data_IF_900347070081
#
_entry.id   IF_900347070081
#
_cell.length_a   1.000
_cell.length_b   1.000
_cell.length_c   1.000
_cell.angle_alpha   90.00
_cell.angle_beta   90.00
_cell.angle_gamma   90.00
#
_symmetry.space_group_name_H-M   'P 1'
#
loop_
_entity.id
_entity.type
_entity.pdbx_description
1 polymer ?
#
# COMPACT_ATOMS: atom_id res chain seq x y z
N UNK A 1 -8.57 -7.23 -21.29
CA UNK A 1 -7.74 -5.98 -20.27
C UNK A 1 -6.14 -5.97 -21.23
N UNK A 2 -5.83 -4.92 -20.70
CA UNK A 2 -4.59 -4.68 -21.97
C UNK A 2 -3.15 -5.38 -20.78
N UNK A 3 -2.73 -6.38 -21.22
CA UNK A 3 -2.14 -6.88 -19.69
C UNK A 3 0.19 -6.02 -20.01
N UNK A 4 0.28 -5.55 -20.79
CA UNK A 4 1.46 -4.76 -21.08
C UNK A 4 1.43 -3.17 -20.15
N UNK A 5 -0.02 -2.56 -20.69
CA UNK A 5 -0.30 -1.78 -19.90
C UNK A 5 -0.62 -2.13 -18.26
N UNK A 6 -1.42 -2.84 -18.00
CA UNK A 6 -1.07 -3.36 -16.52
C UNK A 6 -0.11 -3.69 -15.90
N UNK A 7 0.97 -4.57 -16.67
CA UNK A 7 2.38 -5.10 -16.13
C UNK A 7 3.23 -3.63 -15.75
N UNK A 8 3.44 -2.43 -16.14
CA UNK A 8 3.34 -1.65 -16.62
C UNK A 8 3.24 -0.33 -14.98
N UNK A 9 1.64 -0.74 -14.89
CA UNK A 9 0.90 0.41 -13.95
C UNK A 9 0.86 -0.61 -12.45
N UNK A 10 1.26 -1.93 -12.32
CA UNK A 10 1.70 -2.49 -11.81
C UNK A 10 3.35 -2.21 -11.08
N UNK A 11 4.57 -2.02 -11.92
CA UNK A 11 5.78 -1.61 -11.58
C UNK A 11 5.88 -0.41 -11.26
N UNK A 12 4.84 0.47 -11.86
CA UNK A 12 4.57 2.24 -10.85
C UNK A 12 4.47 1.86 -9.66
N UNK A 13 3.21 1.63 -9.48
CA UNK A 13 2.29 1.55 -8.22
C UNK A 13 3.65 0.92 -6.78
N UNK A 14 4.36 -0.37 -7.36
CA UNK A 14 5.07 -1.16 -6.66
C UNK A 14 6.65 0.13 -6.34
N UNK A 15 6.86 0.44 -7.36
CA UNK A 15 8.11 1.95 -6.56
C UNK A 15 6.94 3.48 -6.14
N UNK A 16 5.64 3.33 -5.92
CA UNK A 16 5.16 4.25 -5.37
C UNK A 16 4.85 3.90 -4.43
N UNK A 17 5.02 2.72 -3.92
CA UNK A 17 4.57 2.15 -2.36
C UNK A 17 5.93 1.98 -2.16
N UNK A 18 7.02 1.78 -2.37
CA UNK A 18 8.37 1.54 -1.63
C UNK A 18 8.72 2.59 -1.64
N UNK A 19 8.85 3.80 -1.89
CA UNK A 19 8.92 5.53 -1.99
C UNK A 19 8.34 6.15 -0.94
N UNK A 20 6.94 5.87 -0.27
CA UNK A 20 6.48 6.20 0.43
C UNK A 20 6.79 5.43 1.82
N UNK A 21 6.77 4.16 1.17
CA UNK A 21 6.92 3.20 2.61
C UNK A 21 8.39 3.67 3.43
N UNK A 22 9.44 4.18 1.94
CA UNK A 22 10.67 4.68 3.07
C UNK A 22 10.37 5.85 3.58
N UNK A 23 9.23 6.65 2.76
CA UNK A 23 9.55 8.20 4.09
C UNK A 23 8.50 7.62 5.09
N UNK A 24 7.34 6.70 4.92
CA UNK A 24 6.41 6.39 6.00
C UNK A 24 7.47 6.32 7.21
N UNK A 25 8.22 4.83 7.04
CA UNK A 25 8.53 3.85 7.99
C UNK A 25 10.15 4.15 8.64
N UNK A 26 10.99 4.12 7.29
CA UNK A 26 12.35 4.68 7.73
C UNK A 26 12.75 6.25 8.46
N UNK A 27 12.02 7.46 8.02
CA UNK A 27 11.83 8.91 8.51
C UNK A 27 10.74 8.86 9.11
N UNK A 28 9.65 9.09 8.84
CA UNK A 28 8.62 9.66 9.39
C UNK A 28 8.33 8.54 11.26
N UNK A 29 8.22 7.14 11.06
CA UNK A 29 8.25 6.31 12.32
C UNK A 29 9.37 5.76 13.10
N UNK A 30 10.36 6.14 12.32
CA UNK A 30 11.72 5.63 12.94
C UNK A 30 12.16 6.09 14.34
N UNK A 31 11.67 7.04 14.94
CA UNK A 31 11.66 7.35 15.96
C UNK A 31 10.61 6.55 16.99
N UNK A 32 9.24 6.10 16.59
CA UNK A 32 8.39 5.71 17.65
C UNK A 32 8.74 3.98 17.52
N UNK A 33 9.28 3.37 16.14
CA UNK A 33 10.45 2.34 16.29
C UNK A 33 11.59 1.79 17.30
N UNK A 34 12.25 2.95 16.84
CA UNK A 34 13.44 2.95 17.84
C UNK A 34 12.90 3.12 19.61
N UNK A 35 11.56 3.50 19.96
CA UNK A 35 11.41 4.08 21.63
C UNK A 35 10.92 2.79 21.83
N UNK A 36 10.32 1.88 20.81
CA UNK A 36 9.80 0.10 21.09
C UNK A 36 10.14 -0.74 20.18
N UNK A 37 11.32 -0.69 20.05
CA UNK A 37 12.45 -1.69 19.60
C UNK A 37 12.03 -3.25 20.65
N UNK A 38 11.77 -3.35 21.48
CA UNK A 38 11.01 -4.91 22.25
C UNK A 38 10.31 -5.38 21.63
N UNK A 39 9.36 -4.61 20.50
CA UNK A 39 8.08 -5.30 20.59
C UNK A 39 8.74 -5.86 19.17
N UNK A 40 9.48 -5.55 18.00
CA UNK A 40 10.30 -5.89 16.89
C UNK A 40 11.03 -7.14 16.89
N UNK A 41 11.29 -7.79 15.89
CA UNK A 41 12.28 -8.87 15.44
C UNK A 41 13.32 -8.20 15.57
N UNK A 42 15.02 -8.47 16.16
CA UNK A 42 16.28 -7.89 15.54
C UNK A 42 16.43 -7.52 14.35
N UNK A 43 17.55 -6.64 13.94
CA UNK A 43 17.53 -5.60 12.71
C UNK A 43 18.62 -6.75 11.77
N UNK A 44 18.67 -7.87 12.13
CA UNK A 44 19.25 -8.37 11.46
C UNK A 44 17.98 -10.08 11.26
N UNK A 45 17.30 -10.09 11.84
CA UNK A 45 15.97 -11.03 11.06
C UNK A 45 14.94 -10.02 10.29
N UNK A 46 14.79 -9.32 10.76
CA UNK A 46 14.39 -8.11 9.79
C UNK A 46 14.59 -7.97 8.27
N UNK A 47 15.79 -7.81 8.28
CA UNK A 47 16.90 -7.63 7.29
C UNK A 47 16.81 -9.37 6.38
N UNK A 48 17.26 -10.36 6.81
CA UNK A 48 17.01 -11.48 6.50
C UNK A 48 15.52 -12.22 6.06
N UNK A 49 14.52 -11.61 6.63
CA UNK A 49 13.25 -11.52 5.91
C UNK A 49 13.02 -10.39 5.14
N UNK A 50 13.49 -9.54 4.52
CA UNK A 50 13.20 -8.59 3.55
C UNK A 50 12.76 -9.26 2.37
N UNK A 51 12.97 -10.10 1.46
CA UNK A 51 12.70 -10.71 0.44
C UNK A 51 11.02 -10.80 0.80
N UNK A 52 10.40 -11.29 2.13
CA UNK A 52 8.86 -11.29 2.05
C UNK A 52 8.17 -9.97 1.87
N UNK A 53 8.72 -8.57 2.85
CA UNK A 53 8.47 -7.49 2.35
C UNK A 53 8.58 -7.33 1.01
N UNK A 54 9.46 -7.55 0.41
CA UNK A 54 9.30 -7.39 -1.29
C UNK A 54 8.17 -8.08 -1.91
N UNK A 55 8.47 -9.39 -2.24
CA UNK A 55 6.87 -9.90 -1.99
C UNK A 55 5.45 -9.27 -1.82
N UNK A 56 5.15 -8.90 -0.44
CA UNK A 56 4.21 -8.48 -0.06
C UNK A 56 3.91 -7.34 -0.97
N UNK A 57 4.89 -6.61 -0.84
CA UNK A 57 4.48 -4.91 -1.32
C UNK A 57 4.51 -5.17 -2.87
N UNK A 58 5.13 -5.91 -3.66
CA UNK A 58 4.31 -6.43 -4.78
C UNK A 58 2.98 -6.63 -5.07
N UNK A 59 2.44 -8.09 -4.19
CA UNK A 59 1.96 -8.43 -4.25
C UNK A 59 0.30 -7.64 -3.99
N UNK A 60 0.69 -6.81 -3.11
CA UNK A 60 -0.48 -5.68 -2.28
C UNK A 60 -0.47 -4.47 -4.19
N UNK A 61 0.63 -3.78 -4.44
CA UNK A 61 0.60 -3.40 -5.92
C UNK A 61 -0.31 -3.63 -6.77
N UNK A 62 -0.11 -4.95 -7.42
CA UNK A 62 -0.12 -5.99 -8.04
C UNK A 62 -1.81 -6.05 -7.92
N UNK A 63 -2.70 -6.13 -6.82
CA UNK A 63 -4.11 -6.59 -6.64
C UNK A 63 -4.52 -5.54 -6.48
N UNK A 64 -4.20 -4.27 -6.00
CA UNK A 64 -4.91 -2.95 -6.46
C UNK A 64 -5.26 -2.52 -7.59
N UNK A 65 -3.94 -3.05 -8.51
CA UNK A 65 -4.20 -2.29 -10.11
C UNK A 65 -4.66 -3.06 -10.51
N UNK A 66 -4.97 -4.58 -10.47
CA UNK A 66 -5.72 -5.63 -11.21
C UNK A 66 -7.10 -5.40 -10.80
N UNK A 67 -7.38 -5.15 -9.37
CA UNK A 67 -9.29 -5.33 -9.28
C UNK A 67 -9.61 -3.47 -9.91
N UNK A 68 -8.70 -2.67 -9.79
CA UNK A 68 -8.90 -1.33 -10.42
C UNK A 68 -9.12 -1.64 -12.06
N UNK A 69 -8.28 -2.46 -13.09
CA UNK A 69 -8.07 -2.84 -14.18
C UNK A 69 -9.42 -3.43 -14.66
N UNK A 70 -10.17 -4.44 -13.90
CA UNK A 70 -11.22 -5.48 -14.21
C UNK A 70 -12.65 -4.56 -14.00
N UNK A 71 -12.91 -3.87 -12.37
CA UNK A 71 -13.86 -3.40 -12.25
C UNK A 71 -14.23 -2.14 -12.56
N UNK A 72 -13.03 -0.84 -12.64
CA UNK A 72 -12.80 0.30 -12.80
C UNK A 72 -12.22 1.24 -13.68
N UNK A 73 -11.91 0.74 -14.64
CA UNK A 73 -11.00 1.24 -15.34
C UNK A 73 -11.70 1.92 -16.57
N UNK A 74 -10.85 2.92 -17.24
CA UNK A 74 -11.93 4.04 -17.59
C UNK A 74 -12.78 5.26 -17.13
N UNK A 75 -12.92 4.63 -15.59
CA UNK A 75 -13.50 6.17 -14.96
C UNK A 75 -12.62 7.03 -14.02
N UNK A 76 -12.98 8.03 -13.78
CA UNK A 76 -12.32 9.61 -13.57
C UNK A 76 -11.93 9.61 -12.25
N UNK A 77 -10.95 10.37 -12.22
CA UNK A 77 -10.07 10.44 -10.93
C UNK A 77 -10.94 10.42 -9.36
N UNK A 78 -11.70 10.90 -9.48
CA UNK A 78 -12.92 11.16 -8.11
C UNK A 78 -13.41 9.49 -7.76
N UNK A 79 -13.39 8.49 -9.15
CA UNK A 79 -13.74 7.35 -8.62
C UNK A 79 -12.06 6.71 -8.04
N UNK A 80 -11.48 6.96 -8.56
CA UNK A 80 -10.07 6.43 -8.16
C UNK A 80 -9.37 6.52 -6.46
N UNK A 81 -9.94 7.67 -6.22
CA UNK A 81 -9.71 8.58 -5.16
C UNK A 81 -10.64 7.78 -4.04
N UNK A 82 -12.08 7.61 -4.68
CA UNK A 82 -13.12 7.04 -3.39
C UNK A 82 -12.95 5.19 -3.49
N UNK A 83 -12.38 4.88 -4.47
CA UNK A 83 -12.09 3.27 -3.95
C UNK A 83 -10.80 2.70 -3.71
N UNK A 84 -9.83 3.84 -3.40
CA UNK A 84 -8.56 4.31 -2.62
C UNK A 84 -8.77 3.95 -1.23
N UNK A 85 -9.67 5.48 -0.91
CA UNK A 85 -10.30 5.35 0.46
C UNK A 85 -10.59 4.07 0.64
N UNK A 86 -11.17 3.38 0.19
CA UNK A 86 -12.27 2.72 0.60
C UNK A 86 -10.93 1.12 1.05
N UNK A 87 -10.23 1.13 -0.04
CA UNK A 87 -9.20 -0.24 -0.27
C UNK A 87 -8.57 -0.21 0.90
N UNK A 88 -8.12 1.76 1.10
CA UNK A 88 -7.25 1.81 2.15
C UNK A 88 -7.98 1.30 3.63
N UNK A 89 -9.12 2.19 4.06
CA UNK A 89 -9.60 1.57 5.12
C UNK A 89 -10.29 0.34 5.37
N UNK A 90 -10.23 -0.46 4.40
CA UNK A 90 -10.26 -1.82 4.30
C UNK A 90 -8.88 -2.84 4.61
N UNK A 91 -7.60 -2.32 4.41
CA UNK A 91 -6.74 -2.99 4.59
C UNK A 91 -5.98 -2.41 5.98
N UNK A 92 -6.11 -1.09 6.43
CA UNK A 92 -5.97 -0.45 7.66
C UNK A 92 -6.72 -0.85 8.67
N UNK A 93 -7.55 -2.22 8.62
CA UNK A 93 -8.58 -2.71 10.16
C UNK A 93 -7.46 -3.21 10.93
N UNK A 94 -6.24 -4.36 10.30
CA UNK A 94 -4.79 -4.74 10.80
C UNK A 94 -4.34 -3.78 12.17
N UNK A 95 -4.07 -2.49 11.81
CA UNK A 95 -3.22 -2.13 13.04
C UNK A 95 -4.15 -1.70 14.32
N UNK A 96 -5.10 -1.41 14.26
CA UNK A 96 -6.59 -1.80 15.18
C UNK A 96 -6.41 -2.84 16.14
N UNK A 97 -6.27 -4.23 15.04
CA UNK A 97 -6.40 -5.65 15.77
C UNK A 97 -4.66 -5.77 16.54
N UNK A 98 -3.82 -5.13 15.77
CA UNK A 98 -2.16 -4.85 16.35
C UNK A 98 -2.49 -4.68 17.50
N UNK A 99 -3.13 -3.32 17.71
CA UNK A 99 -3.50 -2.80 19.02
C UNK A 99 -3.32 -3.40 20.58
N UNK A 100 -4.65 -4.46 19.71
CA UNK A 100 -5.31 -5.24 20.86
C UNK A 100 -4.75 -6.45 21.29
N UNK A 101 -3.98 -7.33 20.37
CA UNK A 101 -2.92 -7.75 20.95
C UNK A 101 -1.62 -8.17 20.86
N UNK A 102 -0.85 -6.88 20.54
CA UNK A 102 0.00 -6.53 21.15
C UNK A 102 0.24 -5.65 21.79
N UNK A 103 0.97 -4.87 22.27
CA UNK A 103 1.56 -3.85 23.30
C UNK A 103 2.22 -2.27 22.06
N UNK A 104 1.13 -2.44 21.16
CA UNK A 104 1.43 -1.60 19.66
C UNK A 104 1.25 -0.30 20.55
N UNK A 105 1.88 1.28 20.85
CA UNK A 105 1.49 2.20 21.20
C UNK A 105 -0.17 2.83 20.22
N UNK A 106 -0.61 3.20 20.85
CA UNK A 106 -1.80 4.04 20.06
C UNK A 106 -1.37 4.76 19.04
N UNK A 107 -0.60 6.10 19.23
CA UNK A 107 0.50 6.68 18.34
C UNK A 107 0.86 5.52 16.95
N UNK A 108 1.62 4.62 16.81
CA UNK A 108 2.05 4.16 15.94
C UNK A 108 0.70 3.56 15.04
N UNK A 109 -0.54 2.60 16.05
CA UNK A 109 -1.11 2.66 15.06
C UNK A 109 -2.35 3.19 14.45
N UNK A 110 -2.04 4.54 14.97
CA UNK A 110 -3.22 5.86 14.35
C UNK A 110 -1.97 6.22 13.01
N UNK A 111 -1.07 6.20 12.83
CA UNK A 111 -0.04 6.72 12.00
C UNK A 111 -0.11 5.86 10.73
N UNK A 112 -0.10 4.28 10.91
CA UNK A 112 -0.54 3.32 10.27
C UNK A 112 -1.42 3.64 9.62
N UNK A 113 -2.80 3.41 10.38
CA UNK A 113 -3.79 4.12 9.48
C UNK A 113 -4.09 5.12 8.50
N UNK A 114 -3.59 6.39 8.91
CA UNK A 114 -3.81 7.60 8.25
C UNK A 114 -2.90 7.59 7.33
N UNK A 115 -1.35 6.89 7.51
CA UNK A 115 -0.28 6.86 5.76
C UNK A 115 -0.69 5.68 4.80
N UNK A 116 -1.47 4.81 5.26
CA UNK A 116 -2.00 3.62 4.65
C UNK A 116 -3.02 4.07 4.18
N UNK A 117 -3.86 4.34 4.45
CA UNK A 117 -4.87 5.18 3.56
C UNK A 117 -4.97 6.06 2.31
N UNK A 118 -3.80 6.81 2.72
CA UNK A 118 -3.46 8.04 1.80
C UNK A 118 -2.42 7.53 0.96
N UNK A 119 -1.53 6.51 1.22
CA UNK A 119 -0.63 5.66 0.07
C UNK A 119 -1.28 4.83 -0.34
N UNK A 120 -2.61 3.97 -0.11
CA UNK A 120 -3.61 3.72 -0.97
C UNK A 120 -4.22 3.98 -1.84
N UNK A 121 -4.43 5.21 -1.73
CA UNK A 121 -5.46 6.48 -2.76
C UNK A 121 -4.58 6.68 -3.55
N UNK A 122 -3.07 7.17 -3.15
CA UNK A 122 -2.12 7.29 -4.10
C UNK A 122 -1.91 5.94 -5.54
N UNK A 123 -1.69 4.91 -5.04
CA UNK A 123 -1.85 4.00 -5.53
C UNK A 123 -2.44 3.50 -6.47
N UNK A 124 -4.48 4.01 -6.10
CA UNK A 124 -5.45 3.92 -7.30
C UNK A 124 -5.14 4.66 -8.14
N UNK A 125 -4.76 5.96 -7.86
CA UNK A 125 -4.46 7.17 -9.02
C UNK A 125 -3.26 6.74 -9.87
N UNK A 126 -2.15 6.19 -9.47
CA UNK A 126 -1.22 5.92 -9.96
C UNK A 126 -1.79 4.38 -11.05
N UNK A 127 -2.91 3.68 -10.53
CA UNK A 127 -3.23 2.82 -11.99
C UNK A 127 -4.21 3.70 -12.41
N UNK A 128 -5.26 4.36 -11.92
CA UNK A 128 -5.66 4.99 -12.96
C UNK A 128 -5.15 5.95 -13.99
N UNK A 129 -4.02 6.70 -13.64
CA UNK A 129 -3.21 7.48 -14.76
C UNK A 129 -2.54 6.61 -15.87
N UNK A 130 -1.96 5.40 -15.08
CA UNK A 130 -1.29 4.61 -16.10
C UNK A 130 -1.75 3.52 -16.98
N UNK A 131 -2.92 2.75 -16.18
CA UNK A 131 -3.60 1.85 -16.94
C UNK A 131 -4.29 2.31 -17.48
N UNK A 132 -4.76 1.44 -19.26
CA UNK A 132 -5.29 2.03 -20.44
C UNK A 132 -6.08 0.90 -20.68
N UNK A 133 -7.20 0.67 -21.01
CA UNK A 133 -7.27 -0.55 -21.35
C UNK A 133 -7.67 -0.36 -22.52
N UNK A 134 -7.92 -1.79 -23.46
CA UNK A 134 -7.74 -1.56 -25.44
C UNK A 134 -9.03 -1.18 -25.66
N UNK A 135 -9.06 -0.17 -26.13
CA UNK A 135 -10.27 0.52 -27.04
C UNK A 135 -11.02 -0.94 -27.58
N UNK A 136 -12.69 -0.29 -27.09
CA UNK A 136 -13.71 -1.49 -27.29
C UNK A 136 -14.36 -2.31 -26.09
N UNK A 137 -13.71 -2.15 -24.91
CA UNK A 137 -13.91 -2.42 -24.13
C UNK A 137 -14.55 -1.61 -23.16
N UNK A 138 -16.02 -1.47 -23.40
CA UNK A 138 -17.04 -0.28 -22.65
C UNK A 138 -17.90 -1.56 -21.78
#
# INVERSE_FOLDING_TARGET
MNATRLLVAILIAFVVVFATDFVIHSIWLMPDYNATKSLWRSESEMTAHFPFMLAAQFLFAAMLCVIWALGFAGRGLGTAIVFGLFMGLFQQVWPIATYVVMPLPGTIAVKWILSGVLQVILVTIVAALVYRPRSGAA
#
